data_IF_618540381676
#
_entry.id   IF_618540381676
#
_cell.length_a   1.000
_cell.length_b   1.000
_cell.length_c   1.000
_cell.angle_alpha   90.00
_cell.angle_beta   90.00
_cell.angle_gamma   90.00
#
_symmetry.space_group_name_H-M   'P 1'
#
loop_
_entity.id
_entity.type
_entity.pdbx_description
1 polymer ?
#
# COMPACT_ATOMS: atom_id res chain seq x y z
N UNK A 1 -19.65 -0.13 6.62
CA UNK A 1 -18.55 0.55 6.46
C UNK A 1 -18.86 1.73 5.77
N UNK A 2 -19.21 1.66 4.23
CA UNK A 2 -19.19 2.90 3.49
C UNK A 2 -20.34 4.27 4.74
N UNK A 3 -21.18 3.74 5.03
CA UNK A 3 -22.48 4.47 5.34
C UNK A 3 -21.70 5.15 7.25
N UNK A 4 -20.28 4.83 7.13
CA UNK A 4 -19.79 5.18 8.20
C UNK A 4 -19.33 6.13 7.78
N UNK A 5 -18.25 6.41 6.60
CA UNK A 5 -17.33 6.78 5.55
C UNK A 5 -17.92 8.08 5.46
N UNK A 6 -19.49 8.35 4.61
CA UNK A 6 -20.16 9.61 4.07
C UNK A 6 -20.70 10.43 5.65
N UNK A 7 -20.66 9.59 7.13
CA UNK A 7 -21.18 10.14 8.39
C UNK A 7 -19.92 10.69 8.76
N UNK A 8 -18.64 10.46 8.21
CA UNK A 8 -17.65 10.94 9.48
C UNK A 8 -17.11 12.18 8.12
N UNK A 9 -16.98 12.02 6.72
CA UNK A 9 -16.94 13.54 5.66
C UNK A 9 -17.60 14.43 6.08
N UNK A 10 -18.76 14.22 6.98
CA UNK A 10 -19.87 15.65 7.48
C UNK A 10 -19.14 16.36 8.41
N UNK A 11 -18.36 15.78 9.20
CA UNK A 11 -17.86 16.13 10.33
C UNK A 11 -16.73 17.50 10.35
N UNK A 12 -17.09 18.30 10.92
CA UNK A 12 -16.03 19.43 11.46
C UNK A 12 -14.98 19.03 11.23
N UNK A 13 -13.66 20.10 11.29
CA UNK A 13 -12.42 19.86 12.14
C UNK A 13 -11.88 18.38 11.51
N UNK A 14 -12.62 17.17 11.22
CA UNK A 14 -12.27 16.41 10.43
C UNK A 14 -11.31 16.60 9.24
N UNK A 15 -9.93 16.72 9.12
CA UNK A 15 -9.14 16.82 7.66
C UNK A 15 -8.69 15.46 7.17
N UNK A 16 -8.49 14.32 8.03
CA UNK A 16 -8.10 13.09 7.12
C UNK A 16 -8.97 11.87 7.61
N UNK A 17 -9.21 10.89 7.20
CA UNK A 17 -9.72 9.73 7.13
C UNK A 17 -9.08 8.78 6.39
N UNK A 18 -8.73 7.82 7.25
CA UNK A 18 -7.69 6.52 6.77
C UNK A 18 -8.26 5.70 7.08
N UNK A 19 -8.57 4.20 5.97
CA UNK A 19 -9.21 2.58 6.17
C UNK A 19 -7.96 1.83 5.98
N UNK A 20 -8.33 0.75 6.35
CA UNK A 20 -7.85 -0.55 6.18
C UNK A 20 -8.84 -1.24 5.34
N UNK A 21 -8.83 -1.97 4.37
CA UNK A 21 -9.27 -2.90 4.37
C UNK A 21 -8.46 -4.63 3.85
N UNK A 22 -9.11 -5.73 4.65
CA UNK A 22 -8.46 -6.97 4.85
C UNK A 22 -8.75 -7.63 3.52
N UNK A 23 -9.40 -7.37 2.65
CA UNK A 23 -10.08 -8.61 1.80
C UNK A 23 -10.73 -7.51 0.98
N UNK A 24 -10.21 -7.97 -1.07
CA UNK A 24 -10.67 -7.40 -1.85
C UNK A 24 -12.20 -7.53 -1.86
N UNK A 25 -12.74 -8.65 -2.00
CA UNK A 25 -14.15 -8.34 -1.62
C UNK A 25 -15.08 -7.46 -0.99
N UNK A 26 -14.35 -7.23 0.06
CA UNK A 26 -14.62 -6.22 1.17
C UNK A 26 -15.01 -4.22 0.57
N UNK A 27 -14.46 -4.05 -0.51
CA UNK A 27 -14.16 -2.85 -1.34
C UNK A 27 -15.74 -3.32 -2.25
N UNK A 28 -16.78 -2.21 -1.63
CA UNK A 28 -17.82 -2.28 -2.69
C UNK A 28 -17.82 -1.09 -3.74
N UNK A 29 -18.35 -1.03 -5.01
CA UNK A 29 -18.28 0.13 -5.77
C UNK A 29 -18.57 1.56 -4.96
N UNK A 30 -19.71 1.17 -4.77
CA UNK A 30 -20.04 2.71 -3.73
C UNK A 30 -19.00 3.10 -2.61
N UNK A 31 -18.13 1.79 -2.36
CA UNK A 31 -16.75 2.48 -1.18
C UNK A 31 -16.05 3.29 -2.33
N UNK A 32 -15.94 2.37 -3.21
CA UNK A 32 -14.85 3.20 -4.74
C UNK A 32 -15.19 4.63 -4.79
N UNK A 33 -16.82 4.58 -5.09
CA UNK A 33 -17.21 6.25 -5.39
C UNK A 33 -16.94 7.11 -4.36
N UNK A 34 -17.52 6.89 -3.17
CA UNK A 34 -17.11 7.78 -2.25
C UNK A 34 -15.50 8.20 -1.88
N UNK A 35 -14.72 7.42 -1.96
CA UNK A 35 -12.89 7.36 -2.00
C UNK A 35 -12.95 8.56 -2.70
N UNK A 36 -13.48 8.56 -4.19
CA UNK A 36 -12.82 9.18 -5.37
C UNK A 36 -13.68 10.78 -4.93
N UNK A 37 -14.51 10.79 -4.23
CA UNK A 37 -15.58 12.41 -4.39
C UNK A 37 -15.36 12.80 -3.03
N UNK A 38 -14.78 12.33 -1.85
CA UNK A 38 -14.65 12.35 -0.71
C UNK A 38 -12.42 13.58 -1.17
N UNK A 39 -12.96 14.80 -0.49
CA UNK A 39 -11.68 15.29 0.00
C UNK A 39 -11.07 14.92 1.32
N UNK A 40 -11.47 14.44 2.37
CA UNK A 40 -11.26 13.79 3.27
C UNK A 40 -10.58 12.57 3.48
N UNK A 41 -11.11 11.30 2.77
CA UNK A 41 -11.00 9.88 2.20
C UNK A 41 -9.47 10.46 2.23
N UNK A 42 -8.13 9.71 2.65
CA UNK A 42 -7.11 9.58 1.91
C UNK A 42 -6.61 8.72 0.89
N UNK A 43 -5.88 8.91 0.08
CA UNK A 43 -5.83 8.39 -1.28
C UNK A 43 -4.71 7.61 -1.11
N UNK A 44 -5.05 6.47 -0.28
CA UNK A 44 -4.27 5.42 -0.20
C UNK A 44 -4.95 4.39 0.24
N UNK A 45 -4.70 3.19 -0.04
CA UNK A 45 -5.56 1.57 -0.15
C UNK A 45 -4.83 0.46 0.21
N UNK A 46 -4.54 -0.10 1.39
CA UNK A 46 -4.20 -1.54 1.42
C UNK A 46 -5.00 -2.19 0.84
N UNK A 47 -4.79 -3.34 -0.40
CA UNK A 47 -5.49 -4.47 -1.07
C UNK A 47 -4.86 -5.47 -1.14
N UNK A 48 -4.55 -6.75 -0.26
CA UNK A 48 -3.55 -7.55 -0.16
C UNK A 48 -4.00 -8.43 -1.38
N UNK A 49 -3.10 -8.62 -1.84
CA UNK A 49 -3.00 -9.90 -3.28
C UNK A 49 -3.11 -11.28 -2.69
N UNK A 50 -2.28 -11.35 -1.65
CA UNK A 50 -1.54 -12.89 -1.31
C UNK A 50 -1.16 -13.60 -2.18
N UNK A 51 -1.29 -13.47 -3.43
CA UNK A 51 -0.72 -14.55 -4.49
C UNK A 51 -0.57 -13.66 -6.00
N UNK A 52 -0.80 -13.97 -6.71
CA UNK A 52 -0.52 -13.88 -8.31
C UNK A 52 -1.43 -14.73 -9.29
N UNK A 53 -0.92 -16.11 -8.43
CA UNK A 53 -1.44 -16.93 -9.17
C UNK A 53 -3.30 -17.17 -8.95
N UNK A 54 -4.02 -17.74 -9.56
CA UNK A 54 -5.35 -17.62 -9.55
C UNK A 54 -5.57 -19.31 -8.68
N UNK A 55 -4.44 -20.31 -9.20
CA UNK A 55 -4.70 -21.56 -8.78
C UNK A 55 -4.07 -21.45 -6.94
N UNK A 56 -3.20 -21.01 -6.57
CA UNK A 56 -2.74 -20.72 -5.68
C UNK A 56 -3.50 -19.79 -4.49
N UNK A 57 -4.35 -18.80 -4.96
CA UNK A 57 -5.61 -18.12 -4.32
C UNK A 57 -6.68 -19.05 -3.64
N UNK A 58 -7.32 -20.01 -4.95
CA UNK A 58 -7.96 -21.00 -4.15
C UNK A 58 -7.68 -21.29 -3.48
N UNK A 59 -6.22 -22.57 -3.32
CA UNK A 59 -5.70 -23.32 -2.34
C UNK A 59 -5.46 -22.06 -0.87
N UNK A 60 -5.14 -20.76 -0.98
CA UNK A 60 -5.16 -20.12 0.29
C UNK A 60 -6.89 -19.77 0.88
N UNK A 61 -7.31 -20.41 -0.26
CA UNK A 61 -9.08 -20.54 0.24
C UNK A 61 -9.56 -18.61 -0.08
N UNK A 62 -8.84 -18.21 -1.01
CA UNK A 62 -9.60 -16.64 -1.49
C UNK A 62 -10.39 -17.30 -2.30
N UNK A 63 -11.30 -16.08 -2.61
CA UNK A 63 -12.29 -16.24 -3.64
C UNK A 63 -12.68 -15.34 -4.37
N UNK A 64 -11.36 -14.80 -5.18
CA UNK A 64 -11.23 -13.78 -6.44
C UNK A 64 -9.74 -14.62 -7.36
N UNK A 65 -9.87 -14.29 -8.06
CA UNK A 65 -8.80 -14.43 -9.35
C UNK A 65 -7.65 -13.58 -9.34
N UNK A 66 -6.91 -13.80 -10.08
CA UNK A 66 -5.76 -12.58 -11.18
C UNK A 66 -6.58 -11.84 -11.45
N UNK A 67 -7.27 -12.29 -12.72
CA UNK A 67 -8.30 -11.01 -13.54
C UNK A 67 -9.18 -10.39 -12.09
N UNK A 68 -9.75 -10.87 -11.86
CA UNK A 68 -10.58 -10.42 -11.16
C UNK A 68 -10.36 -9.03 -10.15
N UNK A 69 -9.16 -9.63 -9.60
CA UNK A 69 -8.14 -8.34 -9.04
C UNK A 69 -7.79 -7.21 -9.11
N UNK A 70 -7.25 -7.43 -10.68
CA UNK A 70 -6.55 -6.22 -11.84
C UNK A 70 -8.15 -5.49 -12.44
N UNK A 71 -9.11 -6.10 -12.52
CA UNK A 71 -10.19 -5.31 -12.82
C UNK A 71 -10.28 -4.29 -11.57
N UNK A 72 -10.61 -5.23 -10.50
CA UNK A 72 -10.67 -4.36 -9.27
C UNK A 72 -9.70 -3.03 -8.95
N UNK A 73 -8.67 -3.25 -8.88
CA UNK A 73 -7.96 -2.27 -9.08
C UNK A 73 -7.58 -1.36 -10.69
N UNK A 74 -8.20 -1.47 -11.51
CA UNK A 74 -8.53 -0.79 -12.96
C UNK A 74 -9.72 0.10 -12.47
N UNK A 75 -10.70 -0.27 -11.69
CA UNK A 75 -11.64 0.19 -11.67
C UNK A 75 -11.30 1.22 -9.98
N UNK A 76 -10.72 1.00 -8.95
CA UNK A 76 -9.91 1.96 -8.27
C UNK A 76 -9.44 3.15 -8.68
N UNK A 77 -8.54 2.68 -9.74
CA UNK A 77 -7.56 3.62 -10.18
C UNK A 77 -8.22 4.74 -11.02
N UNK A 78 -9.57 4.40 -11.62
CA UNK A 78 -10.08 4.92 -12.95
C UNK A 78 -11.22 5.99 -11.85
N UNK A 79 -11.55 5.81 -10.57
CA UNK A 79 -12.27 6.13 -9.66
C UNK A 79 -11.80 7.60 -8.80
N UNK A 80 -10.36 6.57 -8.50
CA UNK A 80 -9.27 7.46 -7.40
C UNK A 80 -8.30 7.94 -8.39
N UNK A 81 -8.50 8.77 -8.81
CA UNK A 81 -6.60 9.15 -9.42
C UNK A 81 -5.94 9.27 -8.16
N UNK A 82 -4.18 8.90 -8.76
CA UNK A 82 -3.09 9.32 -7.70
C UNK A 82 -3.42 8.60 -6.42
N UNK A 83 -4.24 7.30 -6.55
CA UNK A 83 -4.38 6.36 -5.24
C UNK A 83 -3.12 5.60 -4.72
N UNK A 84 -2.74 5.80 -3.84
CA UNK A 84 -1.08 4.58 -3.64
C UNK A 84 -2.22 3.46 -3.31
N UNK A 85 -0.92 2.68 -3.83
CA UNK A 85 -1.92 1.30 -3.51
C UNK A 85 -0.77 0.12 -2.70
N UNK A 86 -1.05 0.16 -1.66
CA UNK A 86 -0.44 -1.45 -1.19
C UNK A 86 -0.77 -2.67 -0.77
N UNK A 87 0.22 -3.58 -0.84
CA UNK A 87 -0.51 -4.83 -0.98
C UNK A 87 0.39 -5.76 0.46
N UNK A 88 -0.17 -6.96 0.13
CA UNK A 88 0.75 -8.26 1.01
C UNK A 88 1.00 -9.29 0.23
N UNK A 89 1.80 -9.88 0.20
CA UNK A 89 2.31 -11.27 -0.59
C UNK A 89 3.03 -12.50 -0.14
N UNK A 90 2.49 -13.83 -0.18
CA UNK A 90 3.23 -14.66 0.39
C UNK A 90 3.37 -15.75 -0.84
N UNK A 91 5.10 -15.81 -0.71
CA UNK A 91 5.96 -16.58 -1.46
C UNK A 91 6.06 -17.77 -0.79
N UNK A 92 5.97 -19.05 -1.39
CA UNK A 92 6.16 -20.10 -0.98
C UNK A 92 5.31 -21.03 -0.06
N UNK A 93 4.13 -20.72 -0.73
CA UNK A 93 2.84 -21.01 0.02
C UNK A 93 3.33 -23.06 -0.86
N UNK A 94 2.24 -23.99 0.39
CA UNK A 94 2.72 -25.35 -0.44
C UNK A 94 1.99 -25.51 -1.80
N UNK A 95 2.54 -26.48 -2.71
CA UNK A 95 2.30 -26.48 -3.71
C UNK A 95 2.52 -25.39 -4.76
N UNK A 96 3.32 -24.25 -4.73
CA UNK A 96 3.27 -22.92 -5.56
C UNK A 96 4.51 -23.49 -6.77
N UNK A 97 4.36 -23.55 -7.98
CA UNK A 97 5.02 -23.99 -9.04
C UNK A 97 5.76 -22.67 -9.29
N UNK A 98 6.78 -22.52 -10.08
CA UNK A 98 7.68 -21.67 -10.30
C UNK A 98 6.93 -20.77 -11.85
N UNK A 99 5.85 -21.01 -12.21
CA UNK A 99 4.79 -20.49 -13.33
C UNK A 99 4.10 -19.76 -12.34
N UNK A 100 3.61 -20.31 -11.09
CA UNK A 100 2.94 -19.67 -9.82
C UNK A 100 3.43 -18.39 -9.47
N UNK A 101 4.75 -18.12 -9.33
CA UNK A 101 5.42 -17.49 -8.71
C UNK A 101 5.42 -16.06 -10.09
N UNK A 102 5.95 -16.71 -11.33
CA UNK A 102 6.23 -15.78 -12.13
C UNK A 102 4.34 -15.07 -12.31
N UNK A 103 3.25 -15.59 -11.93
CA UNK A 103 2.18 -14.96 -12.10
C UNK A 103 2.31 -13.67 -10.54
N UNK A 104 2.69 -13.96 -10.00
CA UNK A 104 3.06 -13.43 -8.90
C UNK A 104 3.88 -12.11 -9.05
N UNK A 105 4.82 -12.40 -9.96
CA UNK A 105 5.69 -11.14 -10.11
C UNK A 105 4.95 -10.50 -11.41
N UNK A 106 4.63 -11.13 -11.89
CA UNK A 106 3.73 -10.28 -13.59
C UNK A 106 2.37 -9.45 -12.77
N UNK A 107 1.69 -9.62 -11.86
CA UNK A 107 0.74 -9.16 -11.07
C UNK A 107 1.58 -7.76 -10.19
N UNK A 108 2.62 -7.49 -9.82
CA UNK A 108 3.58 -6.71 -9.00
C UNK A 108 3.84 -5.81 -10.15
N UNK A 109 4.23 -6.23 -11.55
CA UNK A 109 4.45 -5.44 -12.37
C UNK A 109 3.86 -4.53 -13.06
N UNK A 110 2.03 -5.15 -13.24
CA UNK A 110 1.18 -4.71 -13.42
C UNK A 110 0.74 -3.85 -12.61
N UNK A 111 0.44 -4.20 -11.48
CA UNK A 111 -0.21 -3.15 -10.55
C UNK A 111 0.41 -2.08 -10.27
N UNK A 112 1.73 -2.41 -10.08
CA UNK A 112 3.20 -1.52 -9.98
C UNK A 112 2.68 -0.81 -8.02
N UNK A 113 2.72 -1.30 -7.35
CA UNK A 113 2.42 -0.85 -6.05
C UNK A 113 3.62 0.08 -5.32
N UNK A 114 2.71 1.19 -4.91
CA UNK A 114 3.83 1.82 -3.89
C UNK A 114 4.64 1.53 -2.77
N UNK A 115 3.84 0.61 -1.94
CA UNK A 115 4.29 -0.79 -1.15
C UNK A 115 4.46 -2.05 -1.05
N UNK A 116 4.62 -2.92 -0.86
CA UNK A 116 4.32 -4.22 -0.51
C UNK A 116 5.17 -4.61 0.49
N UNK A 117 4.00 -5.71 1.35
CA UNK A 117 4.76 -6.48 2.28
C UNK A 117 4.80 -7.78 1.96
N UNK A 118 6.12 -8.49 2.17
CA UNK A 118 6.31 -9.80 1.32
C UNK A 118 6.83 -10.56 2.44
N UNK A 119 5.96 -11.98 2.91
CA UNK A 119 6.02 -12.68 3.12
C UNK A 119 6.76 -13.85 2.64
N UNK A 120 7.32 -14.63 3.38
CA UNK A 120 7.67 -15.93 3.63
C UNK A 120 6.65 -16.98 4.22
N UNK A 121 6.02 -17.96 3.27
CA UNK A 121 4.81 -19.28 4.16
C UNK A 121 5.68 -19.42 5.21
N UNK A 122 5.03 -19.20 6.19
CA UNK A 122 5.20 -19.95 7.84
C UNK A 122 4.02 -20.96 7.84
N UNK A 123 4.76 -22.25 8.20
CA UNK A 123 3.28 -23.17 8.72
C UNK A 123 3.19 -22.66 10.21
N UNK A 124 1.86 -22.99 10.30
CA UNK A 124 0.91 -22.62 11.71
C UNK A 124 0.06 -23.98 12.02
N UNK A 125 0.56 -24.23 13.46
CA UNK A 125 -0.24 -25.04 13.47
C UNK A 125 -1.72 -25.27 13.45
N UNK A 126 -2.38 -26.19 13.10
CA UNK A 126 -4.13 -26.63 12.88
C UNK A 126 -4.63 -25.74 11.51
N UNK A 127 -3.74 -25.20 10.68
CA UNK A 127 -4.20 -24.97 9.37
C UNK A 127 -3.86 -25.93 8.75
N UNK A 128 -5.04 -26.21 7.63
CA UNK A 128 -4.73 -26.94 6.48
C UNK A 128 -3.57 -27.27 5.54
N UNK A 129 -2.92 -25.58 5.28
CA UNK A 129 -1.80 -25.12 4.53
C UNK A 129 -0.76 -25.99 5.58
N UNK A 130 -0.84 -26.26 7.22
CA UNK A 130 0.48 -26.87 7.30
C UNK A 130 0.65 -27.98 7.33
N UNK A 131 -0.64 -29.05 7.06
CA UNK A 131 -0.12 -30.54 6.72
C UNK A 131 -0.46 -30.87 5.02
N UNK A 132 -0.39 -29.93 4.27
CA UNK A 132 -0.37 -30.36 2.64
C UNK A 132 1.10 -30.87 2.86
N UNK A 133 1.61 -31.82 2.04
CA UNK A 133 2.84 -32.29 1.77
C UNK A 133 3.69 -31.62 0.48
N UNK A 134 2.79 -30.77 -0.24
CA UNK A 134 3.83 -30.04 -1.21
C UNK A 134 4.32 -28.95 -1.05
N UNK A 135 4.98 -29.12 0.46
CA UNK A 135 5.86 -27.72 0.60
C UNK A 135 7.11 -27.58 -0.24
N UNK A 136 7.41 -26.35 0.02
CA UNK A 136 8.48 -26.01 -0.72
C UNK A 136 9.85 -25.87 -0.60
N UNK A 137 11.30 -26.36 -1.26
CA UNK A 137 12.23 -26.69 -0.51
C UNK A 137 12.81 -24.94 -0.56
N UNK A 138 13.56 -24.49 0.83
CA UNK A 138 13.64 -23.74 1.67
C UNK A 138 14.36 -22.86 0.62
N UNK A 139 15.49 -23.53 -0.22
CA UNK A 139 16.24 -22.62 -0.96
C UNK A 139 15.66 -21.78 -2.37
N UNK A 140 14.60 -23.07 -2.88
CA UNK A 140 13.63 -22.48 -4.17
C UNK A 140 12.72 -20.98 -3.21
N UNK A 141 12.08 -21.06 -2.33
CA UNK A 141 11.76 -20.09 -1.27
C UNK A 141 12.53 -18.60 -1.36
N UNK A 142 14.40 -18.89 -0.83
CA UNK A 142 14.76 -17.96 -0.63
C UNK A 142 14.86 -17.13 -2.10
N UNK A 143 15.44 -17.98 -3.34
CA UNK A 143 15.29 -17.33 -3.97
C UNK A 143 14.12 -16.87 -4.86
N UNK A 144 12.71 -17.11 -4.80
CA UNK A 144 11.72 -16.83 -4.89
C UNK A 144 11.24 -15.06 -4.17
N UNK A 145 11.61 -15.37 -3.01
CA UNK A 145 11.68 -14.35 -2.12
C UNK A 145 12.57 -13.20 -2.47
N UNK A 146 13.96 -13.38 -2.95
CA UNK A 146 15.16 -12.23 -3.06
C UNK A 146 14.87 -11.32 -4.49
N UNK A 147 13.87 -12.41 -5.19
CA UNK A 147 13.25 -12.24 -6.60
C UNK A 147 12.23 -11.11 -6.26
N UNK A 148 11.60 -11.39 -5.95
CA UNK A 148 10.13 -10.42 -5.36
C UNK A 148 10.41 -9.39 -5.00
N UNK A 149 10.92 -9.45 -3.56
CA UNK A 149 11.74 -8.53 -3.23
C UNK A 149 12.28 -7.08 -3.78
N UNK A 150 13.34 -7.52 -4.61
CA UNK A 150 14.24 -6.72 -5.98
C UNK A 150 13.24 -6.23 -6.22
N UNK A 151 12.15 -6.56 -7.14
CA UNK A 151 11.27 -6.10 -8.31
C UNK A 151 10.00 -5.41 -7.30
N UNK A 152 9.89 -5.55 -5.89
CA UNK A 152 9.32 -5.01 -4.89
C UNK A 152 9.97 -3.72 -4.63
N UNK A 153 11.04 -3.54 -4.44
CA UNK A 153 11.65 -2.36 -3.98
C UNK A 153 12.13 -1.50 -5.40
N UNK A 154 12.26 -1.99 -6.37
CA UNK A 154 12.73 -0.98 -7.52
C UNK A 154 11.23 -0.45 -8.11
N UNK A 155 10.41 -1.06 -8.37
CA UNK A 155 8.77 -0.25 -8.38
C UNK A 155 8.35 0.92 -7.35
N UNK A 156 8.75 0.08 -6.08
CA UNK A 156 8.41 1.56 -4.94
C UNK A 156 9.11 2.72 -4.99
N UNK A 157 10.92 2.52 -5.44
CA UNK A 157 11.45 3.49 -5.37
C UNK A 157 10.60 3.81 -6.42
N UNK A 158 10.49 3.97 -7.69
CA UNK A 158 10.21 4.48 -8.73
C UNK A 158 8.75 5.23 -8.59
N UNK A 159 8.04 4.39 -8.16
CA UNK A 159 6.66 5.08 -7.16
C UNK A 159 6.90 6.33 -6.40
N UNK A 160 7.56 6.27 -5.91
CA UNK A 160 7.94 7.05 -4.17
C UNK A 160 8.39 8.69 -5.20
N UNK A 161 9.69 8.76 -6.03
CA UNK A 161 10.15 9.55 -7.11
C UNK A 161 9.21 10.43 -7.88
N UNK A 162 8.01 9.73 -8.37
CA UNK A 162 7.02 10.61 -9.32
C UNK A 162 6.63 12.00 -8.50
N UNK A 163 6.91 12.14 -7.07
CA UNK A 163 6.41 13.07 -6.19
C UNK A 163 7.48 14.27 -6.07
N UNK A 164 8.75 13.72 -6.36
CA UNK A 164 10.02 14.80 -6.14
C UNK A 164 9.72 16.13 -6.75
N UNK A 165 10.06 16.95 -6.03
CA UNK A 165 10.09 18.43 -7.06
C UNK A 165 8.50 18.91 -7.01
N UNK A 166 7.78 18.21 -6.48
CA UNK A 166 6.03 18.67 -6.46
C UNK A 166 6.04 19.66 -4.71
N UNK A 167 4.69 20.28 -4.81
CA UNK A 167 4.16 20.48 -3.70
C UNK A 167 2.99 19.59 -3.34
N UNK A 168 3.00 18.88 -2.11
CA UNK A 168 1.99 18.14 -1.31
C UNK A 168 1.55 18.91 -0.02
N UNK A 169 0.16 18.64 0.16
CA UNK A 169 0.08 18.99 1.20
C UNK A 169 0.06 17.92 2.60
N UNK A 170 0.63 18.09 3.48
CA UNK A 170 1.14 17.29 4.59
C UNK A 170 0.74 17.28 5.49
N UNK A 171 -0.27 16.59 6.56
CA UNK A 171 -0.99 16.26 8.05
C UNK A 171 0.71 16.53 8.88
N UNK A 172 1.10 17.05 9.55
CA UNK A 172 1.83 17.50 10.61
C UNK A 172 1.74 16.66 12.02
N UNK A 173 2.19 15.27 12.04
CA UNK A 173 2.02 14.09 13.09
C UNK A 173 2.98 14.39 14.08
N UNK A 174 4.42 14.91 14.53
CA UNK A 174 5.25 14.50 15.60
C UNK A 174 6.33 15.39 15.12
N UNK A 175 7.41 15.73 15.90
CA UNK A 175 9.09 16.05 15.98
C UNK A 175 9.47 14.56 15.29
N UNK A 176 10.22 14.81 14.28
CA UNK A 176 11.11 13.80 14.41
C UNK A 176 11.96 13.01 15.25
N UNK A 177 11.91 11.67 15.55
CA UNK A 177 12.59 10.74 16.00
C UNK A 177 14.08 10.96 16.11
N UNK A 178 14.98 11.43 15.32
CA UNK A 178 16.00 11.47 15.15
C UNK A 178 16.86 12.92 14.88
N UNK A 179 16.35 13.87 14.77
CA UNK A 179 16.38 14.66 14.43
C UNK A 179 15.24 15.97 15.00
N UNK A 180 15.39 16.86 16.09
CA UNK A 180 14.31 17.77 16.86
C UNK A 180 14.30 19.22 16.31
N UNK A 181 14.80 19.25 14.92
CA UNK A 181 14.57 20.37 13.74
C UNK A 181 13.97 20.06 13.10
N UNK A 182 13.41 19.12 12.91
CA UNK A 182 12.50 18.26 11.89
C UNK A 182 11.10 17.82 12.29
N UNK A 183 10.18 18.05 11.56
CA UNK A 183 9.00 17.85 11.99
C UNK A 183 8.30 16.59 10.79
N UNK A 184 7.87 15.76 11.42
CA UNK A 184 7.64 14.41 10.76
C UNK A 184 5.84 14.85 10.06
N UNK A 185 5.88 14.44 8.82
CA UNK A 185 4.15 14.65 8.86
C UNK A 185 3.80 13.24 7.61
N UNK A 186 3.02 13.35 7.43
CA UNK A 186 2.04 12.69 6.16
C UNK A 186 1.32 12.92 5.26
N UNK A 187 1.45 12.64 4.00
CA UNK A 187 1.08 13.28 2.89
C UNK A 187 -0.26 12.10 3.05
N UNK A 188 -1.35 12.41 1.77
CA UNK A 188 -2.53 11.80 1.29
C UNK A 188 -2.84 10.14 1.33
N UNK A 189 -0.93 10.02 0.62
CA UNK A 189 -1.21 8.79 -0.15
C UNK A 189 -0.37 7.48 1.17
N UNK A 190 -0.16 8.14 2.56
CA UNK A 190 0.38 7.37 3.55
C UNK A 190 1.97 7.60 3.07
N UNK A 191 2.86 8.70 2.54
CA UNK A 191 3.62 8.86 2.38
C UNK A 191 4.07 9.51 3.44
N UNK A 192 5.81 9.22 4.30
CA UNK A 192 6.40 10.37 5.08
C UNK A 192 6.96 11.88 4.34
N UNK A 193 7.21 12.10 5.13
CA UNK A 193 7.71 13.63 4.68
C UNK A 193 8.22 14.43 5.87
N UNK A 194 9.47 14.51 5.80
CA UNK A 194 10.72 15.30 7.17
C UNK A 194 11.08 16.49 6.38
N UNK A 195 10.42 17.76 7.24
CA UNK A 195 10.83 19.03 6.89
C UNK A 195 11.40 19.93 8.06
N UNK A 196 12.17 20.75 7.93
CA UNK A 196 12.13 22.01 9.10
C UNK A 196 11.19 22.42 9.54
N UNK A 197 10.72 22.81 10.88
CA UNK A 197 9.42 23.13 11.47
C UNK A 197 9.75 23.23 13.06
N UNK A 198 8.22 23.25 13.49
CA UNK A 198 8.38 23.36 14.92
C UNK A 198 7.16 22.83 15.47
N UNK A 199 7.02 22.65 17.07
CA UNK A 199 5.87 21.98 17.65
C UNK A 199 4.33 22.41 17.35
N UNK A 200 4.76 23.64 17.06
CA UNK A 200 3.31 24.01 16.76
C UNK A 200 2.52 24.11 15.58
N UNK A 201 3.25 23.27 14.52
CA UNK A 201 2.29 22.71 13.42
C UNK A 201 1.97 21.51 13.91
N UNK A 202 2.21 20.34 14.95
CA UNK A 202 1.42 19.30 14.48
C UNK A 202 -0.10 19.58 14.60
N UNK A 203 -0.91 18.59 14.17
CA UNK A 203 -1.96 18.51 14.11
C UNK A 203 -2.24 19.81 12.30
N UNK A 204 -1.68 20.34 12.05
CA UNK A 204 -1.99 21.19 10.82
C UNK A 204 -2.10 20.24 9.78
N UNK A 205 -2.14 20.71 8.59
CA UNK A 205 -1.92 20.68 6.88
C UNK A 205 -1.25 21.92 6.66
N UNK A 206 0.18 21.53 6.08
CA UNK A 206 0.98 22.54 5.81
C UNK A 206 1.32 22.00 4.06
N UNK A 207 1.79 22.96 3.17
CA UNK A 207 2.04 22.65 2.25
C UNK A 207 3.27 22.44 1.63
N UNK A 208 4.00 21.42 1.44
CA UNK A 208 5.65 21.33 1.84
C UNK A 208 5.69 20.86 0.51
N UNK A 209 7.06 21.55 -0.03
CA UNK A 209 7.76 21.30 -1.43
C UNK A 209 8.56 19.98 -0.66
N UNK A 210 8.58 18.85 -2.05
CA UNK A 210 9.40 17.80 -1.84
C UNK A 210 10.40 17.56 -2.29
N UNK A 211 11.76 18.11 -1.53
CA UNK A 211 12.98 17.94 -2.05
C UNK A 211 13.66 17.12 -2.63
N UNK A 212 13.34 16.10 -1.83
CA UNK A 212 14.70 14.46 -2.13
C UNK A 212 13.44 13.54 -1.79
N UNK A 213 13.73 12.04 -2.52
CA UNK A 213 12.62 11.21 -2.13
C UNK A 213 13.81 10.14 -1.78
N UNK A 214 13.90 9.84 -0.61
CA UNK A 214 14.88 8.55 0.09
C UNK A 214 13.95 7.03 -0.16
N UNK A 215 13.45 6.94 -1.38
CA UNK A 215 13.03 5.54 -1.30
C UNK A 215 11.41 5.56 -0.52
N UNK A 216 11.33 5.50 0.81
CA UNK A 216 10.18 5.65 1.97
C UNK A 216 9.85 6.73 2.48
N UNK A 217 10.44 7.80 2.37
CA UNK A 217 10.13 9.03 2.53
C UNK A 217 10.37 10.30 1.81
N UNK A 218 10.16 11.15 2.08
CA UNK A 218 10.65 12.80 1.55
C UNK A 218 11.38 14.04 2.26
N UNK A 219 12.59 14.41 1.77
CA UNK A 219 13.22 15.67 2.68
C UNK A 219 12.17 16.87 2.15
N UNK A 220 11.84 17.85 2.55
CA UNK A 220 11.72 18.92 2.25
C UNK A 220 11.56 19.96 2.80
N UNK A 221 10.81 21.24 2.56
CA UNK A 221 10.88 22.70 2.86
C UNK A 221 9.43 23.15 2.84
N UNK A 222 8.71 23.57 4.32
CA UNK A 222 7.59 24.31 4.02
C UNK A 222 7.15 25.50 2.64
N UNK A 223 6.46 25.25 2.01
CA UNK A 223 6.42 26.28 0.49
C UNK A 223 6.04 27.47 1.32
N UNK A 224 6.41 28.47 1.20
CA UNK A 224 6.71 29.75 1.59
C UNK A 224 5.26 30.96 0.53
N UNK A 225 4.01 30.80 0.92
CA UNK A 225 2.96 31.94 0.18
C UNK A 225 3.62 33.04 0.04
#
# INVERSE_FOLDING_TARGET
RQRQMCIRDRIEGLHRIRFMTSHPKDLSDELIEVMGKSKKICKHLHLPVQSGSSRILKKMNRHYTKEQYLELVEKIRRSVPDVSLTTDIIVGFPGETEEDFEETMDIVRKVRYDSAFTFIYSKRTGTPAAVMEDQIPEDVVKDRFNRLLHEVQTISAEQCAIHEGTVQTVLVECVNEHDNHLMTGRMSNNLLVHFPGDESLIGQLVDVHLDECKGFYYMGRIESN
#
